data_IF_152087058883
#
_entry.id   IF_152087058883
#
_cell.length_a   1.000
_cell.length_b   1.000
_cell.length_c   1.000
_cell.angle_alpha   90.00
_cell.angle_beta   90.00
_cell.angle_gamma   90.00
#
_symmetry.space_group_name_H-M   'P 1'
#
loop_
_entity.id
_entity.type
_entity.pdbx_description
1 polymer ?
#
# COMPACT_ATOMS: atom_id res chain seq x y z
N UNK A 1 26.84 -21.01 33.67
CA UNK A 1 25.97 -21.98 33.16
C UNK A 1 24.60 -21.69 32.76
N UNK A 2 24.84 -20.67 31.42
CA UNK A 2 23.40 -20.74 30.86
C UNK A 2 22.26 -21.31 30.85
N UNK A 3 21.55 -22.18 31.45
CA UNK A 3 20.56 -22.99 31.43
C UNK A 3 19.22 -22.34 30.95
N UNK A 4 18.58 -22.52 30.10
CA UNK A 4 17.46 -21.89 29.67
C UNK A 4 17.28 -20.85 28.65
N UNK A 5 18.18 -21.66 27.29
CA UNK A 5 17.33 -21.05 25.94
C UNK A 5 16.36 -21.91 25.26
N UNK A 6 16.46 -23.18 26.03
CA UNK A 6 15.84 -24.34 24.71
C UNK A 6 14.73 -24.91 24.33
N UNK A 7 13.83 -23.64 24.24
CA UNK A 7 12.81 -23.89 23.82
C UNK A 7 11.66 -22.35 23.17
N UNK A 8 12.83 -21.78 22.61
CA UNK A 8 12.30 -19.74 21.93
C UNK A 8 12.22 -20.25 20.73
N UNK A 9 10.97 -20.30 20.25
CA UNK A 9 10.67 -19.74 18.45
C UNK A 9 10.59 -18.28 18.05
N UNK A 10 11.52 -17.29 18.20
CA UNK A 10 11.49 -16.68 17.37
C UNK A 10 11.01 -16.55 16.09
N UNK A 11 9.94 -16.14 15.61
CA UNK A 11 8.76 -15.91 14.28
C UNK A 11 8.87 -14.39 14.40
N UNK A 12 9.69 -13.79 13.68
CA UNK A 12 9.24 -12.34 13.13
C UNK A 12 9.44 -12.56 11.80
N UNK A 13 8.23 -13.28 10.86
CA UNK A 13 7.93 -13.07 9.42
C UNK A 13 7.74 -12.37 8.99
N UNK A 14 8.46 -11.18 8.36
CA UNK A 14 8.26 -10.53 7.43
C UNK A 14 7.89 -10.99 6.02
N UNK A 15 6.85 -10.46 5.20
CA UNK A 15 6.86 -11.10 3.51
C UNK A 15 7.38 -9.95 3.00
N UNK A 16 8.27 -9.73 1.89
CA UNK A 16 9.20 -8.40 1.44
C UNK A 16 8.84 -9.23 -0.09
N UNK A 17 7.87 -8.49 -1.00
CA UNK A 17 8.07 -8.89 -2.34
C UNK A 17 8.35 -7.56 -3.33
N UNK A 18 8.84 -8.32 -3.87
CA UNK A 18 10.55 -6.97 -4.77
C UNK A 18 9.88 -7.33 -6.14
N UNK A 19 9.44 -6.66 -6.84
CA UNK A 19 8.81 -7.08 -8.26
C UNK A 19 9.50 -5.47 -8.91
N UNK A 20 10.60 -5.05 -9.15
CA UNK A 20 11.34 -3.91 -9.91
C UNK A 20 11.01 -3.91 -11.53
N UNK A 21 10.74 -5.27 -11.76
CA UNK A 21 10.76 -5.53 -13.60
C UNK A 21 8.65 -4.98 -13.85
N UNK A 22 8.25 -4.75 -13.17
CA UNK A 22 6.96 -4.66 -13.79
C UNK A 22 6.59 -3.21 -13.72
N UNK A 23 5.98 -2.25 -14.47
CA UNK A 23 5.79 -1.18 -14.51
C UNK A 23 4.13 -1.30 -14.21
N UNK A 24 3.24 -1.67 -14.20
CA UNK A 24 1.90 -1.68 -13.80
C UNK A 24 1.47 -3.36 -12.96
N UNK A 25 1.03 -3.51 -11.87
CA UNK A 25 0.23 -4.47 -10.94
C UNK A 25 -1.28 -4.19 -11.59
N UNK A 26 -1.18 -5.77 -12.36
CA UNK A 26 -3.00 -6.26 -12.83
C UNK A 26 -3.14 -7.51 -11.73
N UNK A 27 -4.63 -7.86 -11.77
CA UNK A 27 -5.01 -8.94 -11.20
C UNK A 27 -4.36 -10.15 -11.12
N UNK A 28 -3.63 -10.51 -10.21
CA UNK A 28 -3.16 -11.71 -9.82
C UNK A 28 -3.41 -12.70 -9.04
N UNK A 29 -4.71 -13.43 -8.80
CA UNK A 29 -4.69 -14.46 -7.51
C UNK A 29 -3.68 -15.17 -7.66
N UNK A 30 -3.99 -15.73 -6.39
CA UNK A 30 -2.93 -17.20 -5.79
C UNK A 30 -4.04 -18.01 -6.05
N UNK A 31 -3.28 -19.23 -5.52
CA UNK A 31 -4.29 -20.61 -5.76
C UNK A 31 -5.22 -20.76 -4.57
N UNK A 32 -4.82 -19.91 -3.66
CA UNK A 32 -6.79 -19.91 -2.47
C UNK A 32 -7.07 -19.16 -3.04
N UNK A 33 -7.25 -18.10 -3.94
CA UNK A 33 -7.78 -16.95 -4.43
C UNK A 33 -7.68 -15.77 -3.65
N UNK A 34 -7.32 -15.40 -3.31
CA UNK A 34 -6.77 -14.10 -2.30
C UNK A 34 -5.60 -13.46 -3.39
N UNK A 35 -5.28 -12.45 -3.43
CA UNK A 35 -4.39 -11.44 -4.02
C UNK A 35 -3.11 -12.02 -3.30
N UNK A 36 -1.92 -11.85 -4.66
CA UNK A 36 -0.78 -12.19 -4.21
C UNK A 36 -0.21 -10.94 -2.94
N UNK A 37 -0.62 -10.36 -2.92
CA UNK A 37 -0.35 -8.81 -1.89
C UNK A 37 -0.83 -9.15 -0.65
N UNK A 38 -2.08 -9.90 -0.36
CA UNK A 38 -2.72 -9.97 0.92
C UNK A 38 -1.67 -10.19 1.87
N UNK A 39 -0.79 -11.36 1.45
CA UNK A 39 0.18 -11.72 2.78
C UNK A 39 1.34 -10.64 2.78
N UNK A 40 1.72 -9.55 2.06
CA UNK A 40 2.78 -8.63 1.75
C UNK A 40 3.24 -7.72 3.02
N UNK A 41 4.36 -7.26 3.38
CA UNK A 41 4.26 -6.72 4.63
C UNK A 41 4.72 -5.70 3.92
N UNK A 42 5.67 -5.75 2.63
CA UNK A 42 6.43 -5.00 2.10
C UNK A 42 6.74 -4.98 1.12
N UNK A 43 6.45 -4.24 0.14
CA UNK A 43 6.33 -4.26 -1.62
C UNK A 43 7.11 -2.85 -2.10
N UNK A 44 8.46 -3.59 -2.79
CA UNK A 44 9.62 -2.97 -3.59
C UNK A 44 9.03 -2.43 -4.98
N UNK A 45 8.51 -2.29 -5.35
CA UNK A 45 8.35 -1.98 -7.43
C UNK A 45 8.79 -0.59 -7.43
N UNK A 46 10.50 -0.40 -7.86
CA UNK A 46 10.75 1.19 -8.46
C UNK A 46 10.78 1.26 -9.89
N UNK A 47 10.14 0.61 -10.44
CA UNK A 47 9.57 0.73 -11.94
C UNK A 47 8.11 0.75 -12.08
N UNK A 48 7.29 0.43 -11.20
CA UNK A 48 5.97 0.13 -10.79
C UNK A 48 5.56 1.72 -11.16
N UNK A 49 4.70 2.15 -12.20
CA UNK A 49 4.05 3.56 -12.28
C UNK A 49 2.75 3.61 -12.10
N UNK A 50 1.71 1.86 -12.15
CA UNK A 50 -0.02 2.00 -12.12
C UNK A 50 0.11 0.82 -11.49
N UNK A 51 -0.58 1.06 -10.24
CA UNK A 51 -1.28 0.20 -9.29
C UNK A 51 -3.05 0.00 -9.88
N UNK A 52 -3.40 -1.16 -10.44
CA UNK A 52 -4.74 -1.72 -10.95
C UNK A 52 -5.89 -1.65 -10.20
N UNK A 53 -6.72 -2.04 -10.48
CA UNK A 53 -8.04 -1.70 -9.34
C UNK A 53 -8.18 -2.76 -8.63
N UNK A 54 -8.07 -2.45 -7.59
CA UNK A 54 -8.49 -3.67 -6.21
C UNK A 54 -6.89 -4.51 -6.16
N UNK A 55 -5.89 -4.08 -6.57
CA UNK A 55 -4.65 -4.85 -6.93
C UNK A 55 -4.33 -5.01 -5.04
N UNK A 56 -4.12 -4.02 -4.31
CA UNK A 56 -3.77 -4.06 -2.98
C UNK A 56 -4.64 -4.03 -2.10
N UNK A 57 -6.19 -3.89 -2.80
CA UNK A 57 -6.94 -3.78 -1.76
C UNK A 57 -6.89 -4.99 -0.53
N UNK A 58 -7.54 -4.57 0.72
CA UNK A 58 -7.31 -5.59 2.08
C UNK A 58 -5.58 -5.95 2.09
N UNK A 59 -5.05 -5.42 1.85
CA UNK A 59 -3.60 -5.95 2.34
C UNK A 59 -3.35 -5.32 3.40
N UNK A 60 -2.13 -6.64 3.68
CA UNK A 60 -1.18 -6.29 5.08
C UNK A 60 -0.32 -5.32 5.10
N UNK A 61 -0.31 -4.53 3.87
CA UNK A 61 0.84 -3.75 3.68
C UNK A 61 1.10 -2.76 4.88
N UNK A 62 2.59 -2.47 5.17
CA UNK A 62 2.77 -1.61 6.36
C UNK A 62 3.69 -1.32 5.20
N UNK A 63 4.72 -1.45 4.51
CA UNK A 63 5.45 -0.32 3.40
C UNK A 63 5.29 -0.10 2.08
N UNK A 64 5.29 0.58 1.01
CA UNK A 64 4.91 0.68 0.03
C UNK A 64 6.33 1.56 -0.54
N UNK A 65 7.05 0.69 -1.45
CA UNK A 65 8.54 1.38 -2.59
C UNK A 65 8.17 1.80 -3.57
N UNK A 66 7.50 2.95 -4.29
CA UNK A 66 6.90 2.68 -5.37
C UNK A 66 7.57 3.96 -6.12
N UNK A 67 8.98 4.52 -5.99
CA UNK A 67 9.41 6.16 -6.32
C UNK A 67 8.63 6.94 -7.34
N UNK A 68 8.15 5.73 -8.45
CA UNK A 68 7.86 5.96 -10.00
C UNK A 68 6.50 6.19 -10.15
N UNK A 69 5.61 5.44 -8.91
CA UNK A 69 4.30 5.75 -9.06
C UNK A 69 3.26 7.11 -9.71
N UNK A 70 2.63 6.49 -10.48
CA UNK A 70 1.81 7.76 -11.32
C UNK A 70 0.50 7.59 -11.11
N UNK A 71 0.12 6.73 -11.11
CA UNK A 71 -1.44 6.27 -11.36
C UNK A 71 -2.15 5.37 -10.29
N UNK A 72 -2.82 5.06 -9.43
CA UNK A 72 -3.71 4.58 -8.29
C UNK A 72 -5.35 4.28 -8.89
N UNK A 73 -5.28 3.33 -9.20
CA UNK A 73 -6.83 3.06 -9.97
C UNK A 73 -7.93 3.04 -8.83
N UNK A 74 -8.88 2.73 -9.07
CA UNK A 74 -10.35 2.37 -8.10
C UNK A 74 -10.11 1.06 -7.15
N UNK A 75 -10.10 1.71 -5.66
CA UNK A 75 -10.45 0.60 -4.30
C UNK A 75 -8.81 0.20 -4.51
N UNK A 76 -7.56 0.65 -5.17
CA UNK A 76 -6.56 -0.04 -5.42
C UNK A 76 -5.84 -0.57 -4.19
N UNK A 77 -5.90 0.78 -2.89
CA UNK A 77 -5.33 0.36 -1.69
C UNK A 77 -6.50 0.17 -0.61
N UNK A 78 -7.79 0.08 -0.81
CA UNK A 78 -9.12 0.30 -0.20
C UNK A 78 -9.32 -0.90 1.17
N UNK A 79 -8.92 -0.42 2.51
CA UNK A 79 -8.70 -1.63 3.41
C UNK A 79 -7.32 -2.01 3.92
N UNK A 80 -6.11 -0.92 3.43
CA UNK A 80 -4.82 -1.26 3.64
C UNK A 80 -4.57 -0.98 5.34
N UNK A 81 -5.08 -1.64 6.32
CA UNK A 81 -5.25 -1.23 7.57
C UNK A 81 -4.03 -1.02 8.41
N UNK A 82 -2.96 -1.49 7.59
CA UNK A 82 -1.24 -1.37 8.07
C UNK A 82 -0.47 -0.45 8.07
N UNK A 83 -1.19 0.34 6.76
CA UNK A 83 -0.52 1.20 5.73
C UNK A 83 -0.51 2.64 6.45
N UNK A 84 0.87 3.08 7.07
CA UNK A 84 0.40 4.45 7.98
C UNK A 84 1.53 5.27 7.05
N UNK A 85 2.33 5.38 6.26
CA UNK A 85 2.77 6.11 5.18
C UNK A 85 3.03 5.40 3.78
N UNK A 86 2.58 6.47 2.90
CA UNK A 86 2.92 5.88 1.33
C UNK A 86 3.85 7.18 0.99
N UNK A 87 4.23 6.91 -0.05
CA UNK A 87 4.71 8.09 -0.88
C UNK A 87 3.81 8.34 -1.99
N UNK A 88 3.42 9.63 -2.16
CA UNK A 88 2.04 9.50 -3.09
C UNK A 88 2.62 11.14 -4.02
N UNK A 89 3.55 11.66 -3.61
CA UNK A 89 3.85 13.22 -4.26
C UNK A 89 3.93 13.36 -5.46
N UNK A 90 4.25 12.11 -5.99
CA UNK A 90 4.35 11.89 -7.98
C UNK A 90 3.09 11.63 -8.49
N UNK A 91 1.97 11.13 -7.43
CA UNK A 91 1.08 10.33 -8.27
C UNK A 91 -0.22 11.58 -8.93
N UNK A 92 -0.31 11.18 -10.25
CA UNK A 92 -0.94 12.51 -11.03
C UNK A 92 -2.79 12.20 -10.93
N UNK A 93 -2.72 10.70 -10.65
CA UNK A 93 -4.24 10.25 -11.37
C UNK A 93 -4.47 8.93 -10.05
N UNK A 94 -5.62 9.84 -9.43
CA UNK A 94 -6.37 8.85 -8.48
C UNK A 94 -7.71 8.24 -8.96
N UNK A 95 -8.51 6.59 -8.79
CA UNK A 95 -9.63 6.30 -9.19
C UNK A 95 -10.20 6.42 -8.03
N UNK A 96 -11.21 6.15 -7.99
CA UNK A 96 -12.36 6.11 -6.64
C UNK A 96 -12.12 5.33 -5.42
N UNK A 97 -12.48 5.42 -4.11
CA UNK A 97 -12.13 4.92 -2.91
C UNK A 97 -10.80 4.37 -2.69
N UNK A 98 -9.67 4.57 -3.96
CA UNK A 98 -8.47 4.11 -3.81
C UNK A 98 -7.61 4.02 -2.54
N UNK A 99 -8.13 5.15 -1.62
CA UNK A 99 -7.31 4.81 -0.22
C UNK A 99 -8.93 4.80 0.75
N UNK A 100 -9.51 4.04 0.77
CA UNK A 100 -10.68 4.35 1.62
C UNK A 100 -10.58 3.46 2.83
N UNK A 101 -11.28 3.33 4.07
CA UNK A 101 -10.58 2.44 4.81
C UNK A 101 -9.06 2.43 5.36
N UNK A 102 -8.40 3.09 4.91
CA UNK A 102 -6.92 3.20 5.25
C UNK A 102 -6.55 3.97 6.85
N UNK A 103 -7.37 2.59 7.77
CA UNK A 103 -7.32 3.49 9.23
C UNK A 103 -6.30 4.02 9.59
N UNK A 104 -5.15 3.09 9.17
CA UNK A 104 -3.97 3.90 10.17
C UNK A 104 -3.31 4.95 9.38
N UNK A 105 -3.36 5.35 8.24
CA UNK A 105 -3.10 6.39 7.33
C UNK A 105 -3.31 7.56 7.77
N UNK A 106 -1.64 8.37 8.36
CA UNK A 106 -1.59 9.55 8.74
C UNK A 106 -1.36 10.18 8.29
N UNK A 107 -0.41 10.34 7.53
CA UNK A 107 0.07 11.54 6.35
C UNK A 107 -0.90 11.34 5.19
N UNK A 108 -0.95 12.00 4.05
CA UNK A 108 -0.98 12.27 2.41
C UNK A 108 -0.29 13.35 2.34
N UNK A 109 0.54 13.37 1.05
CA UNK A 109 1.63 14.28 0.57
C UNK A 109 1.37 13.88 -0.94
N UNK A 110 0.65 15.04 -1.80
CA UNK A 110 0.73 14.72 -3.17
C UNK A 110 0.53 16.40 -3.61
N UNK A 111 1.13 16.97 -4.94
CA UNK A 111 1.84 17.85 -5.66
C UNK A 111 1.05 17.86 -7.30
N UNK A 112 0.87 16.63 -7.55
CA UNK A 112 0.71 16.52 -9.00
C UNK A 112 -1.11 16.37 -9.75
N UNK A 113 -2.02 15.70 -8.72
CA UNK A 113 -2.92 15.06 -8.59
C UNK A 113 -3.92 16.57 -8.76
N UNK A 114 -5.30 16.47 -9.46
CA UNK A 114 -6.05 17.58 -9.79
C UNK A 114 -7.18 18.09 -9.09
N UNK A 115 -7.54 16.21 -8.30
CA UNK A 115 -7.95 16.35 -7.01
C UNK A 115 -8.23 15.24 -5.87
N UNK A 116 -8.47 15.65 -4.67
CA UNK A 116 -8.20 14.25 -3.79
C UNK A 116 -9.75 13.84 -3.29
N UNK A 117 -10.78 14.22 -3.71
CA UNK A 117 -11.78 14.52 -3.21
C UNK A 117 -13.19 13.22 -2.78
N UNK A 118 -12.15 12.23 -4.00
CA UNK A 118 -13.08 10.64 -4.30
C UNK A 118 -12.17 9.61 -3.29
N UNK A 119 -11.04 9.62 -2.92
CA UNK A 119 -10.06 9.03 -2.64
C UNK A 119 -10.35 8.73 -1.39
N UNK A 120 -10.17 9.40 -0.40
CA UNK A 120 -10.50 8.98 0.94
C UNK A 120 -11.79 9.03 1.56
N UNK A 121 -12.43 8.34 2.13
CA UNK A 121 -13.55 8.28 3.49
C UNK A 121 -13.13 7.22 4.54
N UNK A 122 -13.51 7.57 5.46
CA UNK A 122 -13.44 6.99 6.65
C UNK A 122 -12.00 6.72 7.28
N UNK A 123 -10.83 7.36 7.15
CA UNK A 123 -9.67 7.31 7.74
C UNK A 123 -9.31 8.50 8.64
N UNK A 124 -9.78 7.26 10.00
CA UNK A 124 -9.68 8.37 11.06
C UNK A 124 -8.25 8.55 11.72
N UNK A 125 -7.23 7.97 11.45
CA UNK A 125 -6.06 8.36 11.87
C UNK A 125 -5.34 9.84 10.90
N UNK A 126 -6.31 9.93 9.78
CA UNK A 126 -5.44 11.04 8.92
C UNK A 126 -5.36 12.18 9.54
N UNK A 127 -4.18 12.96 9.98
CA UNK A 127 -3.84 14.55 10.63
C UNK A 127 -3.59 15.26 9.52
N UNK A 128 -2.85 14.87 8.57
CA UNK A 128 -2.37 15.63 7.43
C UNK A 128 -2.26 15.24 5.81
N UNK A 129 -3.04 16.20 5.37
CA UNK A 129 -3.31 16.60 4.16
C UNK A 129 -2.02 17.80 3.20
N UNK A 130 -0.82 16.96 2.21
CA UNK A 130 -0.71 18.26 1.67
C UNK A 130 -0.87 17.92 0.66
N UNK A 131 -1.20 19.22 -0.44
CA UNK A 131 -2.16 19.35 -1.44
C UNK A 131 -2.23 20.00 -1.93
N UNK A 132 -1.51 20.93 -3.31
CA UNK A 132 -1.18 21.91 -4.02
C UNK A 132 -2.30 21.94 -4.72
N UNK A 133 -3.10 22.92 -4.72
CA UNK A 133 -4.06 23.18 -4.72
C UNK A 133 -3.80 24.96 -4.91
#
# INVERSE_FOLDING_TARGET
KDEFLQDIEFKKCFSIIICNNYSQIDEKKTTDRKNIFYYCDVLIAKQLKIIGEHQLEDSSLKKLVCPNLKEIRQDSLSYSLFLKHINLKNVEKFGNNSLRSCCNLEEIINFEAISLDQILSNCPMLKKVKFNN
#
